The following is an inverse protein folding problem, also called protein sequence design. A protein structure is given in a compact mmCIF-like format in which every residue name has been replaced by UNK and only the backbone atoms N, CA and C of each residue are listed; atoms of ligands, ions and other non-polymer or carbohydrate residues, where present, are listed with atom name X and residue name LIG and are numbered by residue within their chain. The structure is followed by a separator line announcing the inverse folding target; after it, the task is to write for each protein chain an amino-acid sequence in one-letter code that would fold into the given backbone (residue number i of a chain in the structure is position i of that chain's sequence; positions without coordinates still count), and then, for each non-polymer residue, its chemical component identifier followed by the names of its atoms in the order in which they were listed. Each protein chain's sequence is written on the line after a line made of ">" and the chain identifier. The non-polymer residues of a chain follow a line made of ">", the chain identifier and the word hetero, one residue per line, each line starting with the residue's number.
data_IF_456013271508
#
_entry.id   IF_456013271508
#
_cell.length_a   1.000
_cell.length_b   1.000
_cell.length_c   1.000
_cell.angle_alpha   90.00
_cell.angle_beta   90.00
_cell.angle_gamma   90.00
#
_symmetry.space_group_name_H-M   'P 1'
#
loop_
_entity.id
_entity.type
_entity.pdbx_description
1 polymer ?
#
# COMPACT_ATOMS: atom_id res chain seq x y z
N UNK A 1 5.28 2.20 -13.71
CA UNK A 1 4.22 2.33 -12.71
C UNK A 1 4.25 0.86 -12.09
N UNK A 2 4.71 1.15 -10.67
CA UNK A 2 4.48 0.02 -10.09
C UNK A 2 3.38 0.26 -8.79
N UNK A 3 2.65 -0.88 -8.48
CA UNK A 3 2.14 -0.65 -7.82
C UNK A 3 2.04 -2.08 -6.72
N UNK A 4 2.25 -1.60 -5.16
CA UNK A 4 2.12 -2.89 -4.34
C UNK A 4 1.21 -2.74 -3.27
N UNK A 5 0.41 -4.19 -3.08
CA UNK A 5 -0.40 -4.36 -2.12
C UNK A 5 0.05 -4.59 -0.57
N UNK A 6 -0.60 -3.70 0.33
CA UNK A 6 -0.07 -3.94 1.43
C UNK A 6 -1.29 -4.47 2.21
N UNK A 7 -1.10 -5.34 3.31
CA UNK A 7 -2.19 -5.63 4.20
C UNK A 7 -2.48 -5.21 5.26
N UNK A 8 -3.69 -4.59 5.72
CA UNK A 8 -4.07 -3.84 6.86
C UNK A 8 -3.59 -4.69 8.06
N UNK A 9 -2.77 -3.95 8.95
CA UNK A 9 -2.31 -4.61 10.31
C UNK A 9 -0.77 -4.88 10.26
N UNK A 10 -0.35 -4.96 8.77
CA UNK A 10 1.05 -5.46 8.38
C UNK A 10 2.19 -4.51 8.29
N UNK A 11 3.15 -4.69 9.38
CA UNK A 11 4.40 -3.67 9.49
C UNK A 11 5.06 -3.56 8.22
N UNK A 12 5.36 -2.16 7.48
CA UNK A 12 5.82 -2.62 6.62
C UNK A 12 6.63 -1.51 6.50
N UNK A 13 8.19 -1.52 6.28
CA UNK A 13 8.90 -0.31 5.82
C UNK A 13 8.32 0.33 4.65
N UNK A 14 8.28 2.23 5.19
CA UNK A 14 7.66 2.80 4.02
C UNK A 14 9.08 3.49 3.88
N UNK A 15 9.04 3.57 2.52
CA UNK A 15 10.65 4.00 2.19
C UNK A 15 9.49 5.12 0.76
N UNK A 16 10.23 6.21 0.28
CA UNK A 16 9.74 7.53 -0.51
C UNK A 16 9.84 6.48 -1.90
N UNK A 17 9.43 6.28 -2.66
CA UNK A 17 9.61 5.79 -4.24
C UNK A 17 8.23 6.91 -5.38
N UNK A 18 8.42 7.69 -5.96
CA UNK A 18 7.30 8.46 -6.55
C UNK A 18 6.80 7.63 -7.63
N UNK A 19 7.78 6.75 -7.97
CA UNK A 19 7.25 5.68 -9.38
C UNK A 19 6.39 4.65 -8.83
N UNK A 20 5.92 4.55 -7.24
CA UNK A 20 5.47 3.06 -6.32
C UNK A 20 3.88 3.92 -5.85
N UNK A 21 2.71 3.13 -6.54
CA UNK A 21 1.33 3.31 -5.52
C UNK A 21 1.61 1.99 -3.90
N UNK A 22 1.24 2.47 -3.61
CA UNK A 22 1.07 1.73 -2.13
C UNK A 22 -0.52 1.61 -1.62
N UNK A 23 -0.90 0.15 -1.94
CA UNK A 23 -2.84 0.22 -1.69
C UNK A 23 -2.79 -0.80 -0.41
N UNK A 24 -3.52 -0.01 0.37
CA UNK A 24 -3.34 -0.73 1.89
C UNK A 24 -5.06 -1.32 1.42
N UNK A 25 -5.24 -2.90 1.49
CA UNK A 25 -6.07 -3.58 1.81
C UNK A 25 -6.99 -4.21 3.33
N UNK A 26 -8.08 -4.23 3.11
CA UNK A 26 -8.73 -5.29 4.41
C UNK A 26 -8.56 -6.73 4.33
N UNK A 27 -8.89 -6.91 5.19
CA UNK A 27 -8.85 -9.13 4.85
C UNK A 27 -9.93 -9.18 3.94
N UNK A 28 -10.81 -8.75 3.64
CA UNK A 28 -11.81 -8.64 2.93
C UNK A 28 -11.49 -8.33 1.33
N UNK A 29 -10.09 -7.76 0.98
CA UNK A 29 -9.61 -7.17 -0.08
C UNK A 29 -10.34 -6.15 -0.42
N UNK A 30 -10.85 -5.24 0.26
CA UNK A 30 -11.39 -3.81 0.37
C UNK A 30 -10.17 -2.94 0.80
N UNK A 31 -9.89 -1.98 -0.46
CA UNK A 31 -8.66 -1.01 -0.37
C UNK A 31 -9.04 0.37 0.48
N UNK A 32 -8.16 0.12 1.76
CA UNK A 32 -8.91 0.96 3.16
C UNK A 32 -7.68 2.34 2.78
N UNK A 33 -7.00 2.36 2.08
CA UNK A 33 -6.15 3.51 2.26
C UNK A 33 -4.96 3.82 1.02
N UNK A 34 -4.66 4.67 0.47
CA UNK A 34 -3.85 4.81 -0.90
C UNK A 34 -2.74 5.40 -0.51
N UNK A 35 -1.32 5.47 -0.88
CA UNK A 35 -0.16 6.32 -0.48
C UNK A 35 0.57 6.39 -1.38
N UNK A 36 0.73 7.67 -2.18
CA UNK A 36 2.01 7.99 -3.46
C UNK A 36 3.07 8.36 -2.14
N UNK A 37 3.95 8.11 -2.33
CA UNK A 37 5.09 8.22 -1.50
C UNK A 37 6.40 7.61 -1.40
#
# INVERSE_FOLDING_TARGET
>A
MIVRRMDLGMAYQMEFRADRLDLTVDKKGIVVAIHCG
#
